data_IF_134147825999
#
_entry.id   IF_134147825999
#
_cell.length_a   1.000
_cell.length_b   1.000
_cell.length_c   1.000
_cell.angle_alpha   90.00
_cell.angle_beta   90.00
_cell.angle_gamma   90.00
#
_symmetry.space_group_name_H-M   'P 1'
#
loop_
_entity.id
_entity.type
_entity.pdbx_description
1 polymer ?
#
# COMPACT_ATOMS: atom_id res chain seq x y z
N UNK A 1 -2.00 12.61 -8.77
CA UNK A 1 -2.00 11.16 -8.38
C UNK A 1 -2.98 10.36 -9.40
N UNK A 2 -3.69 11.21 -10.39
CA UNK A 2 -3.94 10.28 -11.02
C UNK A 2 -3.46 10.09 -12.43
N UNK A 3 -2.82 10.92 -12.87
CA UNK A 3 -2.50 10.90 -13.98
C UNK A 3 -1.20 10.17 -14.07
N UNK A 4 -0.35 9.92 -13.24
CA UNK A 4 0.57 8.34 -12.62
C UNK A 4 -0.24 7.26 -12.80
N UNK A 5 -1.53 7.08 -12.06
CA UNK A 5 -2.17 6.09 -12.25
C UNK A 5 -2.82 5.18 -13.67
N UNK A 6 -2.92 6.33 -14.32
CA UNK A 6 -3.03 6.52 -15.48
C UNK A 6 -2.51 6.00 -16.68
N UNK A 7 -1.15 6.85 -16.46
CA UNK A 7 -0.05 6.16 -17.08
C UNK A 7 0.66 4.72 -16.93
N UNK A 8 1.09 4.34 -15.49
CA UNK A 8 0.82 2.74 -14.93
C UNK A 8 -0.08 2.05 -15.65
N UNK A 9 -1.13 2.46 -15.77
CA UNK A 9 -2.54 1.24 -16.11
C UNK A 9 -2.06 1.23 -17.65
N UNK A 10 -1.73 2.48 -18.01
CA UNK A 10 -1.58 1.53 -19.98
C UNK A 10 -0.55 0.86 -20.07
N UNK A 11 0.96 0.81 -18.96
CA UNK A 11 1.91 0.37 -18.46
C UNK A 11 1.78 -1.46 -18.23
N UNK A 12 0.59 -1.29 -17.71
CA UNK A 12 0.58 -2.71 -17.45
C UNK A 12 0.67 -3.99 -17.77
N UNK A 13 0.13 -3.91 -19.27
CA UNK A 13 0.20 -4.81 -19.98
C UNK A 13 0.94 -4.89 -21.29
N UNK A 14 2.46 -4.81 -20.83
CA UNK A 14 3.42 -3.86 -21.90
C UNK A 14 4.47 -4.36 -21.86
N UNK A 15 5.49 -5.03 -22.11
CA UNK A 15 6.92 -5.65 -21.63
C UNK A 15 7.96 -5.03 -21.63
N UNK A 16 7.36 -3.40 -22.21
CA UNK A 16 8.74 -2.58 -22.17
C UNK A 16 8.51 -1.02 -22.24
N UNK A 17 8.93 -0.73 -20.56
CA UNK A 17 8.39 0.85 -20.27
C UNK A 17 9.55 1.85 -20.06
N UNK A 18 9.75 2.79 -20.15
CA UNK A 18 11.04 3.69 -20.17
C UNK A 18 10.66 4.57 -19.85
N UNK A 19 11.04 5.07 -18.81
CA UNK A 19 10.84 6.17 -17.69
C UNK A 19 11.80 7.15 -17.65
N UNK A 20 11.48 8.82 -17.90
CA UNK A 20 12.67 9.67 -18.42
C UNK A 20 11.82 11.02 -17.41
N UNK A 21 12.72 11.41 -16.89
CA UNK A 21 12.74 12.74 -16.62
C UNK A 21 13.05 13.81 -17.13
N UNK A 22 12.73 14.49 -17.90
CA UNK A 22 12.25 15.66 -18.81
C UNK A 22 11.69 17.05 -18.59
N UNK A 23 12.45 17.91 -19.27
CA UNK A 23 11.42 19.50 -19.28
C UNK A 23 10.69 19.68 -20.58
N UNK A 24 9.65 19.98 -19.97
CA UNK A 24 8.64 20.35 -20.84
C UNK A 24 8.41 21.83 -20.92
N UNK A 25 9.12 22.32 -21.62
CA UNK A 25 9.25 24.11 -21.45
C UNK A 25 9.47 24.45 -19.73
N UNK A 26 8.79 24.87 -19.28
CA UNK A 26 8.99 25.69 -17.81
C UNK A 26 8.61 24.15 -16.75
N UNK A 27 8.11 23.32 -17.45
CA UNK A 27 7.37 22.19 -16.43
C UNK A 27 8.48 21.00 -16.02
N UNK A 28 8.37 20.57 -15.18
CA UNK A 28 9.19 19.25 -15.20
C UNK A 28 8.63 17.93 -15.12
N UNK A 29 8.65 17.02 -16.24
CA UNK A 29 7.60 16.04 -16.62
C UNK A 29 8.49 14.59 -16.00
N UNK A 30 7.62 13.61 -15.56
CA UNK A 30 7.90 12.31 -16.20
C UNK A 30 7.67 12.02 -16.64
N UNK A 31 8.11 11.27 -18.17
CA UNK A 31 7.34 11.10 -19.26
C UNK A 31 7.78 9.06 -19.32
N UNK A 32 6.85 8.63 -19.53
CA UNK A 32 6.44 7.34 -19.79
C UNK A 32 6.24 6.78 -21.02
N UNK A 33 7.43 6.41 -22.14
CA UNK A 33 7.50 5.61 -23.13
C UNK A 33 6.72 4.04 -22.72
N UNK A 34 5.93 3.84 -23.40
CA UNK A 34 5.35 2.36 -23.22
C UNK A 34 5.50 2.05 -24.77
N UNK A 35 6.30 0.95 -24.60
CA UNK A 35 6.23 0.04 -26.13
C UNK A 35 5.39 -0.92 -25.96
N UNK A 36 4.43 -0.91 -26.95
CA UNK A 36 3.34 -2.07 -27.26
C UNK A 36 2.86 -2.74 -28.38
N UNK A 37 2.71 -3.95 -28.84
CA UNK A 37 2.30 -4.56 -29.80
C UNK A 37 1.04 -4.82 -29.92
N UNK A 38 0.76 -4.54 -30.89
CA UNK A 38 -1.42 -4.31 -31.16
C UNK A 38 -1.46 -5.66 -31.47
N UNK A 39 -2.59 -5.62 -31.24
CA UNK A 39 -3.23 -7.21 -32.51
C UNK A 39 -3.18 -7.83 -33.53
N UNK A 40 -2.73 -6.46 -34.54
CA UNK A 40 -2.12 -6.80 -35.96
C UNK A 40 -0.69 -6.47 -36.54
N UNK A 41 0.08 -7.48 -34.77
CA UNK A 41 1.49 -7.24 -34.56
C UNK A 41 2.42 -5.78 -35.26
N UNK A 42 2.19 -4.82 -35.05
CA UNK A 42 2.34 -3.41 -35.65
C UNK A 42 2.64 -2.68 -33.93
N UNK A 43 3.63 -2.56 -33.61
CA UNK A 43 4.79 -1.89 -32.70
C UNK A 43 4.33 -0.40 -32.59
N UNK A 44 3.67 0.31 -31.54
CA UNK A 44 3.93 1.46 -31.23
C UNK A 44 4.22 2.27 -30.13
N UNK A 45 4.40 2.74 -30.03
CA UNK A 45 4.70 3.89 -28.66
C UNK A 45 4.02 4.82 -27.77
N UNK A 46 3.43 4.37 -26.87
CA UNK A 46 3.09 5.39 -26.27
C UNK A 46 3.51 6.21 -25.21
N UNK A 47 3.57 7.78 -25.46
CA UNK A 47 3.65 8.70 -24.60
C UNK A 47 3.05 9.31 -23.72
N UNK A 48 3.29 9.30 -22.28
CA UNK A 48 2.35 10.22 -21.05
C UNK A 48 3.32 10.54 -20.28
N UNK A 49 3.07 12.11 -20.90
CA UNK A 49 3.50 13.25 -19.78
C UNK A 49 2.99 13.32 -18.61
N UNK A 50 3.83 13.11 -17.35
CA UNK A 50 3.41 13.36 -15.76
C UNK A 50 3.87 14.57 -15.08
N UNK A 51 3.59 15.85 -15.01
CA UNK A 51 3.94 16.74 -14.13
C UNK A 51 4.87 16.91 -12.97
N UNK A 52 5.68 16.43 -12.56
CA UNK A 52 6.33 16.42 -11.37
C UNK A 52 6.59 17.94 -10.74
N UNK A 53 6.96 17.73 -9.67
CA UNK A 53 7.19 19.03 -8.71
C UNK A 53 8.77 18.65 -7.84
N UNK A 54 10.12 18.72 -8.53
CA UNK A 54 11.28 18.86 -8.02
C UNK A 54 11.35 19.13 -6.59
N UNK A 55 11.42 18.17 -5.72
CA UNK A 55 11.81 18.41 -4.15
C UNK A 55 13.64 18.83 -4.19
N UNK A 56 13.52 19.80 -3.05
CA UNK A 56 14.76 20.04 -2.71
C UNK A 56 15.47 18.78 -1.47
N UNK A 57 16.59 18.21 -1.92
CA UNK A 57 17.41 17.65 -0.92
C UNK A 57 16.76 17.46 0.35
N UNK A 58 16.87 18.87 1.26
CA UNK A 58 17.00 19.03 2.73
C UNK A 58 15.79 18.70 3.13
N UNK A 59 14.52 18.74 2.59
CA UNK A 59 12.96 17.75 2.53
C UNK A 59 13.04 16.28 2.32
N UNK A 60 13.77 15.79 1.24
CA UNK A 60 14.27 14.53 1.29
C UNK A 60 15.00 14.14 2.73
N UNK A 61 15.75 14.08 2.83
CA UNK A 61 16.42 13.67 4.13
C UNK A 61 15.47 13.33 5.45
N UNK A 62 14.57 14.56 5.73
CA UNK A 62 13.59 14.63 6.55
C UNK A 62 12.49 13.02 6.31
N UNK A 63 12.39 12.54 4.48
CA UNK A 63 11.38 11.37 4.81
C UNK A 63 12.55 10.44 4.92
N UNK A 64 12.87 10.02 6.66
CA UNK A 64 13.34 8.50 6.98
C UNK A 64 12.02 7.40 6.84
N UNK A 65 12.42 6.22 6.18
CA UNK A 65 11.52 5.25 6.00
C UNK A 65 11.43 4.78 7.41
N UNK A 66 9.84 4.80 7.76
CA UNK A 66 9.43 4.33 8.87
C UNK A 66 10.63 2.39 9.01
N UNK A 67 10.78 2.83 10.04
CA UNK A 67 10.97 1.12 10.73
C UNK A 67 9.77 0.06 10.70
N UNK A 68 9.57 -0.44 9.19
CA UNK A 68 8.07 -1.27 9.79
C UNK A 68 8.78 -2.62 10.17
N UNK A 69 8.59 -2.97 11.49
CA UNK A 69 8.26 -4.24 11.87
C UNK A 69 7.55 -5.09 10.39
N UNK A 70 8.75 -6.55 10.75
CA UNK A 70 8.41 -7.93 10.22
C UNK A 70 6.96 -8.06 10.91
N UNK A 71 5.72 -7.92 10.21
CA UNK A 71 4.69 -8.52 10.60
C UNK A 71 4.30 -9.79 9.60
N UNK A 72 3.69 -10.68 10.38
CA UNK A 72 3.29 -11.87 10.05
C UNK A 72 1.75 -11.55 10.11
N UNK A 73 1.50 -10.77 9.21
CA UNK A 73 -0.29 -10.54 8.55
C UNK A 73 -1.23 -11.80 8.28
N UNK A 74 -2.19 -11.87 8.25
CA UNK A 74 -3.05 -13.26 7.25
C UNK A 74 -3.08 -12.44 5.92
N UNK A 75 -3.18 -13.30 4.57
CA UNK A 75 -3.00 -12.99 3.28
C UNK A 75 -3.62 -11.62 2.96
N UNK A 76 -3.34 -10.81 2.69
CA UNK A 76 -3.84 -9.31 1.98
C UNK A 76 -5.53 -9.75 1.45
N UNK A 77 -5.40 -10.34 0.49
CA UNK A 77 -7.03 -10.51 -0.06
C UNK A 77 -8.01 -11.39 1.13
N UNK A 78 -7.66 -12.10 2.05
CA UNK A 78 -8.76 -12.59 2.65
C UNK A 78 -8.76 -11.78 3.83
N UNK A 79 -7.88 -11.04 3.91
CA UNK A 79 -7.58 -9.87 5.01
C UNK A 79 -8.99 -8.69 4.58
N UNK A 80 -8.71 -8.02 3.03
CA UNK A 80 -9.79 -7.30 2.71
C UNK A 80 -11.11 -8.00 2.13
N UNK A 81 -11.10 -9.08 1.97
CA UNK A 81 -12.46 -9.55 1.92
C UNK A 81 -13.65 -9.84 3.34
N UNK A 82 -12.89 -9.94 4.46
CA UNK A 82 -13.07 -10.04 5.84
C UNK A 82 -13.55 -8.06 6.24
N UNK A 83 -12.48 -7.28 6.11
CA UNK A 83 -12.75 -6.07 6.09
C UNK A 83 -14.04 -5.30 4.99
N UNK A 84 -13.86 -5.77 3.92
CA UNK A 84 -15.20 -5.18 2.96
C UNK A 84 -16.48 -6.06 3.69
N UNK A 85 -17.05 -7.03 4.29
CA UNK A 85 -18.37 -7.64 4.69
C UNK A 85 -18.40 -6.85 5.66
N UNK A 86 -17.34 -6.41 6.62
CA UNK A 86 -17.40 -5.96 8.16
C UNK A 86 -18.04 -4.22 7.72
N UNK A 87 -17.46 -3.39 7.27
CA UNK A 87 -17.43 -2.11 6.28
C UNK A 87 -18.97 -2.63 6.23
N UNK A 88 -19.63 -2.63 5.54
CA UNK A 88 -20.89 -2.95 5.33
C UNK A 88 -21.84 -2.75 6.96
N UNK A 89 -21.47 -3.60 7.63
CA UNK A 89 -22.00 -3.42 8.91
C UNK A 89 -21.87 -2.35 10.00
N UNK A 90 -20.51 -1.89 9.56
CA UNK A 90 -20.36 -0.47 10.56
C UNK A 90 -19.48 0.17 9.80
N UNK A 91 -18.90 1.52 10.46
CA UNK A 91 -18.14 2.38 10.16
C UNK A 91 -16.59 1.73 11.17
N UNK A 92 -16.55 1.18 12.14
CA UNK A 92 -15.80 1.36 13.28
C UNK A 92 -15.62 -0.33 13.27
N UNK A 93 -13.93 -0.68 13.12
CA UNK A 93 -13.78 -1.99 13.25
C UNK A 93 -12.83 -2.20 14.89
N UNK A 94 -13.04 -2.97 15.60
CA UNK A 94 -12.20 -3.45 16.90
C UNK A 94 -11.09 -4.58 16.18
N UNK A 95 -10.06 -4.40 16.35
CA UNK A 95 -8.71 -4.76 15.67
C UNK A 95 -8.19 -5.46 17.27
N UNK A 96 -8.41 -6.59 17.61
CA UNK A 96 -7.32 -7.16 18.45
C UNK A 96 -6.41 -8.45 18.10
N UNK A 97 -5.29 -8.12 18.45
CA UNK A 97 -4.42 -9.47 18.36
C UNK A 97 -3.60 -10.06 19.48
N UNK A 98 -3.35 -11.24 19.32
CA UNK A 98 -2.69 -12.04 20.85
C UNK A 98 -1.42 -12.73 20.64
N UNK A 99 -0.30 -12.90 21.08
CA UNK A 99 0.90 -13.26 20.66
C UNK A 99 0.58 -14.93 20.75
N UNK A 100 -0.27 -15.47 20.91
CA UNK A 100 -0.60 -16.99 20.04
C UNK A 100 -1.07 -16.97 18.92
N UNK A 101 -0.76 -15.90 18.09
CA UNK A 101 -0.75 -15.79 16.55
C UNK A 101 -2.56 -16.06 16.44
N UNK A 102 -3.62 -15.11 16.71
CA UNK A 102 -5.09 -15.20 16.91
C UNK A 102 -4.92 -13.21 16.53
N UNK A 103 -5.89 -13.13 15.63
CA UNK A 103 -6.19 -11.72 15.12
C UNK A 103 -7.68 -11.92 15.02
N UNK A 104 -8.56 -10.64 15.85
CA UNK A 104 -9.66 -10.41 15.91
C UNK A 104 -10.18 -9.25 14.94
N UNK A 105 -11.21 -9.41 14.29
CA UNK A 105 -11.85 -8.22 14.24
C UNK A 105 -13.08 -8.02 13.95
N UNK A 106 -13.52 -7.25 15.03
CA UNK A 106 -15.06 -6.90 15.58
C UNK A 106 -15.96 -5.62 15.57
N UNK A 107 -16.50 -6.15 15.19
CA UNK A 107 -17.85 -4.86 15.14
C UNK A 107 -18.92 -5.38 16.36
N UNK A 108 -19.65 -3.82 17.07
CA UNK A 108 -20.78 -4.34 18.15
C UNK A 108 -21.18 -2.88 17.78
N UNK A 109 -22.49 -3.58 17.61
CA UNK A 109 -23.30 -2.28 16.84
C UNK A 109 -25.18 -2.49 18.15
N UNK A 110 -25.83 -1.83 18.03
CA UNK A 110 -26.84 -1.71 18.42
C UNK A 110 -28.02 -3.52 18.09
N UNK A 111 -27.51 -3.14 16.58
CA UNK A 111 -28.50 -4.42 15.76
C UNK A 111 -27.58 -5.72 15.54
N UNK A 112 -25.84 -5.69 15.73
CA UNK A 112 -25.19 -6.84 15.26
C UNK A 112 -24.13 -7.22 15.77
N UNK A 113 -23.66 -7.99 16.50
CA UNK A 113 -21.96 -8.12 16.81
C UNK A 113 -21.22 -9.13 15.71
N UNK A 114 -20.73 -8.89 14.96
CA UNK A 114 -19.87 -9.38 13.64
C UNK A 114 -17.79 -9.82 14.68
N UNK A 115 -17.94 -11.07 14.89
CA UNK A 115 -15.90 -11.41 15.38
C UNK A 115 -15.76 -12.29 14.04
N UNK A 116 -14.81 -12.01 13.87
CA UNK A 116 -13.92 -12.50 12.46
C UNK A 116 -12.13 -12.79 13.41
N UNK A 117 -12.37 -14.09 13.45
CA UNK A 117 -10.65 -14.31 14.22
C UNK A 117 -10.23 -15.27 13.10
N UNK A 118 -8.73 -15.00 13.07
CA UNK A 118 -7.47 -15.43 12.26
C UNK A 118 -6.84 -16.15 13.22
N UNK A 119 -6.60 -17.46 12.71
CA UNK A 119 -6.03 -18.29 13.83
C UNK A 119 -4.31 -18.71 12.83
N UNK A 120 -3.20 -19.40 13.58
CA UNK A 120 -2.08 -19.38 13.20
C UNK A 120 -1.51 -18.92 12.02
N UNK A 121 -1.15 -17.38 12.96
CA UNK A 121 -0.35 -16.58 12.50
C UNK A 121 0.85 -16.82 13.31
N UNK A 122 2.24 -16.84 12.18
CA UNK A 122 3.52 -16.81 12.97
C UNK A 122 2.99 -15.48 13.95
N UNK A 123 4.14 -15.81 15.31
CA UNK A 123 3.91 -15.21 15.99
C UNK A 123 5.57 -14.42 16.14
N UNK A 124 6.50 -13.14 15.79
CA UNK A 124 7.72 -12.93 16.06
C UNK A 124 7.66 -12.76 17.63
N UNK A 125 8.78 -13.65 18.07
CA UNK A 125 9.12 -13.88 19.74
C UNK A 125 10.04 -12.69 19.58
N UNK A 126 9.26 -11.21 20.45
CA UNK A 126 10.25 -10.27 20.96
C UNK A 126 11.18 -10.25 21.76
N UNK A 127 11.93 -10.89 21.52
CA UNK A 127 13.45 -11.44 22.27
C UNK A 127 14.17 -10.37 22.68
N UNK A 128 13.78 -9.11 22.73
CA UNK A 128 14.63 -7.80 23.00
C UNK A 128 13.68 -6.32 23.03
N UNK A 129 12.89 -6.78 23.71
CA UNK A 129 12.14 -5.02 24.30
C UNK A 129 12.53 -5.05 25.52
N UNK A 130 13.54 -5.02 26.38
CA UNK A 130 13.25 -4.27 27.74
C UNK A 130 12.39 -3.36 27.87
N UNK A 131 11.56 -3.93 28.82
CA UNK A 131 10.34 -3.66 30.06
C UNK A 131 10.52 -2.26 30.02
N UNK A 132 10.83 -0.80 29.57
CA UNK A 132 10.62 0.22 30.62
C UNK A 132 9.22 0.47 30.88
N UNK A 133 9.08 0.17 32.57
CA UNK A 133 8.62 -0.28 32.95
C UNK A 133 8.51 2.20 33.27
N UNK A 134 7.45 2.86 32.21
CA UNK A 134 7.07 3.60 32.90
C UNK A 134 6.28 3.77 34.33
N UNK A 135 6.75 4.12 35.05
CA UNK A 135 5.63 4.08 36.69
C UNK A 135 5.66 5.61 35.72
N UNK A 136 4.53 6.14 36.20
CA UNK A 136 3.76 7.22 35.72
C UNK A 136 3.16 7.31 37.58
N UNK A 137 4.40 8.15 38.55
CA UNK A 137 3.73 8.35 40.07
C UNK A 137 2.89 8.02 40.58
#
# INVERSE_FOLDING_TARGET
>A
MEQLYRAIKSAHETDDVLLRLMKKGAIPTLNLSISTLSHYNSRFTIEQDVPCRPQKQIYVDTFDQPAIPERNLPSIPKLKTVLEKLRVLDNYVTIRANWEGKLEFSILNDQVGVRTTFEKLGVQSNEGRDVQEVRLW
#
